data_IF_038788907748
#
_entry.id   IF_038788907748
#
_cell.length_a   1.000
_cell.length_b   1.000
_cell.length_c   1.000
_cell.angle_alpha   90.00
_cell.angle_beta   90.00
_cell.angle_gamma   90.00
#
_symmetry.space_group_name_H-M   'P 1'
#
loop_
_entity.id
_entity.type
_entity.pdbx_description
1 polymer ?
#
# COMPACT_ATOMS: atom_id res chain seq x y z
N UNK A 1 -11.95 16.70 29.27
CA UNK A 1 -12.51 17.68 28.74
C UNK A 1 -13.83 18.07 28.48
N UNK A 2 -14.88 18.70 28.28
CA UNK A 2 -15.67 19.04 28.36
C UNK A 2 -16.53 18.66 27.05
N UNK A 3 -17.46 17.51 27.16
CA UNK A 3 -18.14 17.05 25.70
C UNK A 3 -19.46 17.75 26.02
N UNK A 4 -20.25 17.63 24.84
CA UNK A 4 -21.65 17.87 24.36
C UNK A 4 -22.37 16.66 23.38
N UNK A 5 -23.15 15.90 23.95
CA UNK A 5 -23.38 14.86 23.19
C UNK A 5 -24.75 15.57 22.45
N UNK A 6 -24.30 15.16 20.67
CA UNK A 6 -24.97 15.75 19.58
C UNK A 6 -25.96 14.36 18.88
N UNK A 7 -27.09 14.34 18.74
CA UNK A 7 -28.08 13.71 18.40
C UNK A 7 -28.16 13.91 16.85
N UNK A 8 -28.15 12.97 16.27
CA UNK A 8 -28.01 13.46 14.66
C UNK A 8 -29.30 13.95 14.20
N UNK A 9 -29.67 14.21 12.98
CA UNK A 9 -30.57 14.41 12.24
C UNK A 9 -31.30 13.26 11.70
N UNK A 10 -30.55 12.40 11.44
CA UNK A 10 -31.26 10.83 11.02
C UNK A 10 -31.29 9.77 12.26
N UNK A 11 -32.16 9.58 12.36
CA UNK A 11 -32.30 8.65 13.63
C UNK A 11 -31.46 7.32 13.36
N UNK A 12 -31.12 6.69 12.06
CA UNK A 12 -30.70 5.42 11.58
C UNK A 12 -28.54 5.65 12.16
N UNK A 13 -28.39 7.53 12.49
CA UNK A 13 -26.89 7.18 13.23
C UNK A 13 -26.93 7.12 14.84
N UNK A 14 -25.79 6.77 15.31
CA UNK A 14 -25.50 7.41 16.20
C UNK A 14 -25.88 8.52 16.93
N UNK A 15 -25.65 9.09 18.15
CA UNK A 15 -25.56 10.15 18.75
C UNK A 15 -23.74 10.47 19.31
N UNK A 16 -23.24 11.45 18.95
CA UNK A 16 -21.77 11.62 18.91
C UNK A 16 -21.76 12.77 20.13
N UNK A 17 -20.64 12.19 21.45
CA UNK A 17 -19.95 13.19 21.80
C UNK A 17 -19.02 14.46 21.64
N UNK A 18 -19.33 15.29 21.25
CA UNK A 18 -18.10 16.58 20.76
C UNK A 18 -17.68 17.08 21.70
N UNK A 19 -16.31 17.40 21.55
CA UNK A 19 -15.27 18.10 22.46
C UNK A 19 -15.62 19.62 22.68
N UNK A 20 -15.26 20.27 23.59
CA UNK A 20 -15.90 21.66 23.53
C UNK A 20 -14.81 22.54 24.32
N UNK A 21 -14.61 23.97 23.13
CA UNK A 21 -13.80 24.73 23.42
C UNK A 21 -14.09 25.66 23.73
N UNK A 22 -14.17 26.51 24.97
CA UNK A 22 -14.82 27.80 25.40
C UNK A 22 -16.36 27.84 25.64
N UNK A 23 -16.89 26.80 25.91
CA UNK A 23 -18.65 26.21 26.06
C UNK A 23 -19.24 26.51 24.44
N UNK A 24 -18.20 25.97 23.37
CA UNK A 24 -18.48 25.57 21.64
C UNK A 24 -18.06 24.67 21.24
N UNK A 25 -19.18 24.24 20.46
CA UNK A 25 -18.32 22.82 19.78
C UNK A 25 -16.96 23.25 18.94
N UNK A 26 -15.59 22.39 19.76
CA UNK A 26 -14.21 22.75 18.67
C UNK A 26 -14.72 22.54 17.41
N UNK A 27 -13.79 23.23 16.94
CA UNK A 27 -14.21 22.43 15.31
C UNK A 27 -12.76 22.66 14.56
N UNK A 28 -12.52 21.37 15.25
CA UNK A 28 -10.89 21.11 15.09
C UNK A 28 -10.58 19.69 14.98
N UNK A 29 -9.49 18.82 14.11
CA UNK A 29 -9.28 17.55 14.35
C UNK A 29 -9.78 16.42 15.55
N UNK A 30 -9.63 17.30 17.13
CA UNK A 30 -10.17 16.34 17.87
C UNK A 30 -11.84 16.00 17.89
N UNK A 31 -13.14 16.72 17.19
CA UNK A 31 -13.74 16.24 16.94
C UNK A 31 -14.23 15.43 15.72
N UNK A 32 -13.06 15.56 14.69
CA UNK A 32 -13.35 14.76 13.46
C UNK A 32 -12.70 13.36 14.43
N UNK A 33 -11.76 13.37 14.94
CA UNK A 33 -11.26 11.88 15.59
C UNK A 33 -12.56 11.74 16.40
N UNK A 34 -13.16 12.18 17.25
CA UNK A 34 -14.33 11.79 18.16
C UNK A 34 -15.69 11.30 17.32
N UNK A 35 -15.74 11.29 15.83
CA UNK A 35 -16.61 10.84 15.20
C UNK A 35 -16.16 9.58 14.11
N UNK A 36 -14.80 9.68 14.13
CA UNK A 36 -14.72 8.55 13.53
C UNK A 36 -14.36 7.22 14.42
N UNK A 37 -14.18 7.65 15.95
CA UNK A 37 -14.42 6.53 17.10
C UNK A 37 -15.88 6.08 17.49
N UNK A 38 -16.68 7.11 17.41
CA UNK A 38 -17.61 6.77 17.77
C UNK A 38 -19.05 6.30 16.88
N UNK A 39 -18.58 6.31 15.54
CA UNK A 39 -19.74 5.85 14.18
C UNK A 39 -19.35 4.81 14.64
N UNK A 40 -20.02 3.98 14.47
CA UNK A 40 -19.80 2.06 14.17
C UNK A 40 -19.27 1.84 12.70
N UNK A 41 -19.80 2.68 11.69
CA UNK A 41 -19.98 2.58 10.29
C UNK A 41 -18.07 2.90 10.05
N UNK A 42 -18.13 3.77 10.75
CA UNK A 42 -16.56 4.31 10.83
C UNK A 42 -15.10 4.13 11.72
N UNK A 43 -15.42 3.65 12.77
CA UNK A 43 -14.78 2.67 14.21
C UNK A 43 -13.66 1.83 13.13
N UNK A 44 -12.42 2.12 12.91
CA UNK A 44 -11.77 0.98 11.98
C UNK A 44 -11.64 0.65 11.01
N UNK A 45 -12.07 2.08 10.02
CA UNK A 45 -11.93 2.07 8.58
C UNK A 45 -10.90 2.36 8.21
N UNK A 46 -10.71 3.70 8.79
CA UNK A 46 -9.13 4.78 8.12
C UNK A 46 -7.92 3.19 8.72
N UNK A 47 -6.77 3.59 7.89
CA UNK A 47 -5.76 3.06 8.09
C UNK A 47 -4.32 3.41 7.18
N UNK A 48 -3.58 3.20 7.69
CA UNK A 48 -2.24 3.73 6.61
C UNK A 48 -1.41 2.09 6.00
N UNK A 49 -1.51 2.23 4.65
CA UNK A 49 -0.38 1.50 4.04
C UNK A 49 1.20 1.75 3.77
N UNK A 50 1.54 0.87 4.53
CA UNK A 50 3.24 1.06 4.96
C UNK A 50 3.83 0.57 3.60
N UNK A 51 3.21 -0.26 2.52
CA UNK A 51 3.69 -0.51 1.48
C UNK A 51 3.28 0.64 0.59
N UNK A 52 2.32 1.20 -0.17
CA UNK A 52 2.20 2.10 -0.54
C UNK A 52 2.22 3.73 -0.27
N UNK A 53 2.57 3.98 0.89
CA UNK A 53 2.57 5.25 1.63
C UNK A 53 1.28 6.39 1.27
N UNK A 54 0.34 5.34 1.54
CA UNK A 54 -0.95 6.54 1.57
C UNK A 54 -2.01 6.20 2.45
N UNK A 55 -3.30 6.71 3.18
CA UNK A 55 -4.20 6.78 3.92
C UNK A 55 -5.02 5.80 2.90
N UNK A 56 -5.55 4.79 3.35
CA UNK A 56 -6.93 3.84 2.87
C UNK A 56 -7.89 3.87 3.83
N UNK A 57 -9.03 3.27 3.63
CA UNK A 57 -9.96 2.81 3.94
C UNK A 57 -10.22 1.46 3.33
N UNK A 58 -10.34 0.31 4.84
CA UNK A 58 -10.23 -1.03 4.40
C UNK A 58 -11.74 -1.72 4.45
N UNK A 59 -12.62 -0.95 4.56
CA UNK A 59 -14.20 -1.64 4.42
C UNK A 59 -14.93 -0.38 3.86
N UNK A 60 -16.64 -0.40 3.38
CA UNK A 60 -17.28 0.46 2.93
C UNK A 60 -17.44 1.58 3.88
N UNK A 61 -16.98 2.64 3.32
CA UNK A 61 -17.28 3.93 4.15
C UNK A 61 -18.96 4.29 2.99
N UNK A 62 -19.25 5.44 4.08
CA UNK A 62 -20.82 6.18 4.04
C UNK A 62 -20.72 6.44 2.39
N UNK A 63 -20.34 6.98 2.09
CA UNK A 63 -20.82 7.31 0.50
C UNK A 63 -20.05 6.52 -0.49
N UNK A 64 -18.70 5.61 -0.56
CA UNK A 64 -18.63 4.71 -1.38
C UNK A 64 -17.67 3.24 -0.67
N UNK A 65 -18.24 2.29 -1.55
CA UNK A 65 -17.23 0.77 -1.26
C UNK A 65 -16.29 0.71 -1.29
N UNK A 66 -15.48 0.02 -0.43
CA UNK A 66 -14.01 -0.43 -0.23
C UNK A 66 -13.71 -1.25 -1.95
N UNK A 67 -12.91 -0.86 -2.91
CA UNK A 67 -12.70 -1.39 -3.79
C UNK A 67 -11.86 -2.95 -3.57
N UNK A 68 -10.70 -3.11 -2.19
CA UNK A 68 -10.03 -3.77 -2.25
C UNK A 68 -9.74 -3.43 -0.60
N UNK A 69 -10.41 -4.54 -0.33
CA UNK A 69 -10.07 -4.95 1.48
C UNK A 69 -8.96 -5.63 2.01
N UNK A 70 -8.41 -5.73 0.98
CA UNK A 70 -6.64 -6.39 1.49
C UNK A 70 -5.78 -5.15 1.14
N UNK A 71 -5.76 -5.04 0.35
CA UNK A 71 -4.31 -3.38 0.22
C UNK A 71 -5.06 -2.06 0.61
N UNK A 72 -6.62 -2.51 0.78
CA UNK A 72 -7.84 -1.14 1.23
C UNK A 72 -7.61 0.15 0.18
N UNK A 73 -8.82 0.87 0.24
CA UNK A 73 -8.84 1.75 -1.23
C UNK A 73 -8.80 2.82 -0.94
N UNK A 74 -7.89 3.75 -1.44
CA UNK A 74 -7.29 4.93 -1.58
C UNK A 74 -8.17 6.37 -0.81
N UNK A 75 -7.82 6.89 0.20
CA UNK A 75 -8.45 8.18 0.48
C UNK A 75 -7.87 9.54 -0.58
N UNK A 76 -9.29 9.98 -0.92
CA UNK A 76 -9.13 11.12 -1.87
C UNK A 76 -9.22 12.17 -1.68
N UNK A 77 -9.29 13.60 -2.19
CA UNK A 77 -9.89 14.63 -1.65
C UNK A 77 -11.22 14.08 -1.55
N UNK A 78 -12.02 13.68 -2.84
CA UNK A 78 -13.30 14.02 -2.74
C UNK A 78 -14.14 13.05 -1.36
N UNK A 79 -13.20 11.88 -0.60
CA UNK A 79 -13.71 11.55 0.23
C UNK A 79 -13.63 12.73 1.96
N UNK A 80 -12.88 13.80 1.73
CA UNK A 80 -12.31 14.52 2.05
C UNK A 80 -13.92 15.53 2.46
N UNK A 81 -14.70 15.76 0.94
CA UNK A 81 -15.53 16.65 0.91
C UNK A 81 -16.83 15.84 0.97
N UNK A 82 -16.76 14.56 0.83
CA UNK A 82 -17.90 13.36 1.50
C UNK A 82 -17.94 13.18 2.75
N UNK A 83 -16.74 13.27 3.59
CA UNK A 83 -16.98 13.50 4.76
C UNK A 83 -17.30 14.64 5.81
N UNK A 84 -17.12 15.56 5.12
CA UNK A 84 -17.03 16.89 5.76
C UNK A 84 -19.07 17.15 5.10
N UNK A 85 -19.94 16.53 4.32
CA UNK A 85 -20.75 16.60 4.11
C UNK A 85 -21.89 16.16 4.83
N UNK A 86 -21.29 14.66 5.36
CA UNK A 86 -21.61 14.19 5.84
C UNK A 86 -21.71 14.30 7.43
N UNK A 87 -20.63 15.34 8.21
CA UNK A 87 -20.89 15.49 9.34
C UNK A 87 -21.88 16.16 9.23
N UNK A 88 -21.39 17.27 8.35
CA UNK A 88 -22.33 18.30 8.06
C UNK A 88 -24.24 18.01 8.40
N UNK A 89 -24.31 17.47 7.24
CA UNK A 89 -25.87 16.79 7.22
C UNK A 89 -26.18 16.18 8.58
N UNK A 90 -25.91 15.50 8.90
CA UNK A 90 -26.36 14.62 9.83
C UNK A 90 -25.78 15.16 11.43
N UNK A 91 -24.66 16.36 11.42
CA UNK A 91 -24.73 16.75 12.73
C UNK A 91 -25.08 18.45 12.94
N UNK A 92 -24.72 18.88 12.35
CA UNK A 92 -24.95 20.48 11.63
C UNK A 92 -23.61 21.04 12.34
N UNK A 93 -22.61 20.48 11.97
CA UNK A 93 -21.04 20.58 12.48
C UNK A 93 -20.81 20.71 11.14
N UNK A 94 -20.10 21.80 10.64
CA UNK A 94 -19.10 22.33 9.60
C UNK A 94 -17.51 22.30 9.94
N UNK A 95 -16.56 21.70 9.44
CA UNK A 95 -15.57 22.20 9.57
C UNK A 95 -14.47 22.23 8.43
N UNK A 96 -13.28 22.87 8.51
CA UNK A 96 -12.56 23.36 7.46
C UNK A 96 -12.09 21.24 6.32
N UNK A 97 -11.64 21.41 5.45
CA UNK A 97 -11.10 20.55 4.39
C UNK A 97 -9.71 19.82 5.62
N UNK A 98 -8.91 21.23 5.58
CA UNK A 98 -7.60 20.79 6.24
C UNK A 98 -7.98 19.74 7.53
N UNK A 99 -9.08 20.67 8.23
CA UNK A 99 -8.88 19.71 9.90
C UNK A 99 -9.27 18.30 9.41
N UNK A 100 -10.53 18.24 8.81
CA UNK A 100 -10.98 16.46 7.97
C UNK A 100 -9.44 15.60 7.72
N UNK A 101 -8.66 16.58 6.83
CA UNK A 101 -7.33 16.01 6.60
C UNK A 101 -6.82 15.69 7.85
N UNK A 102 -6.00 16.03 8.25
CA UNK A 102 -4.90 16.44 9.61
C UNK A 102 -6.05 14.75 10.35
N UNK A 103 -6.64 15.25 10.67
CA UNK A 103 -7.46 14.22 11.49
C UNK A 103 -7.66 12.62 10.94
N UNK A 104 -7.81 12.69 9.79
CA UNK A 104 -7.98 11.32 8.68
C UNK A 104 -6.04 10.83 9.08
N UNK A 105 -5.66 11.86 8.96
CA UNK A 105 -3.81 11.75 8.72
C UNK A 105 -3.06 10.87 10.13
N UNK A 106 -3.83 11.97 11.09
CA UNK A 106 -3.55 11.22 12.67
C UNK A 106 -4.53 9.76 12.74
N UNK A 107 -5.65 9.35 12.19
CA UNK A 107 -6.29 8.10 12.77
C UNK A 107 -5.42 7.23 11.61
N UNK A 108 -5.07 7.38 10.69
CA UNK A 108 -4.02 6.53 9.59
C UNK A 108 -3.13 5.92 10.60
N UNK A 109 -2.19 6.62 11.35
CA UNK A 109 -1.03 6.42 11.91
C UNK A 109 -0.94 5.91 13.02
N UNK A 110 -2.47 5.74 13.80
CA UNK A 110 -2.45 5.12 15.01
C UNK A 110 -2.96 2.94 13.90
N UNK A 111 -3.26 3.00 12.62
CA UNK A 111 -3.31 1.94 12.53
C UNK A 111 -1.99 1.86 10.40
N UNK A 112 -0.91 1.48 11.00
CA UNK A 112 -0.42 1.02 10.20
C UNK A 112 -0.36 -0.51 9.59
N UNK A 113 -0.40 -0.77 8.33
CA UNK A 113 -0.16 -2.08 8.11
C UNK A 113 0.59 -2.02 6.88
N UNK A 114 1.27 -3.29 6.92
CA UNK A 114 1.62 -3.88 5.22
C UNK A 114 0.28 -4.53 4.29
N UNK A 115 -0.08 -4.61 3.40
CA UNK A 115 -0.67 -5.61 2.58
C UNK A 115 -0.13 -6.96 2.77
N UNK A 116 1.00 -7.01 2.20
CA UNK A 116 1.51 -8.36 2.14
C UNK A 116 1.81 -8.60 3.15
N UNK A 117 2.77 -7.98 4.24
CA UNK A 117 2.56 -9.30 5.53
C UNK A 117 1.55 -9.41 6.18
N UNK A 118 0.39 -9.15 5.97
CA UNK A 118 -1.20 -9.24 6.24
C UNK A 118 -1.41 -10.84 5.45
N UNK A 119 -1.13 -10.71 4.46
CA UNK A 119 -1.75 -11.79 3.43
C UNK A 119 -0.36 -12.93 4.14
N UNK A 120 1.09 -12.74 3.88
CA UNK A 120 1.48 -13.80 4.11
C UNK A 120 1.53 -14.68 5.14
N UNK A 121 1.20 -13.99 6.57
CA UNK A 121 0.65 -13.92 8.06
C UNK A 121 -0.64 -15.12 8.27
N UNK A 122 -1.36 -14.67 7.12
CA UNK A 122 -2.79 -15.76 7.07
C UNK A 122 -2.29 -16.88 6.42
N UNK A 123 -1.17 -16.89 5.42
CA UNK A 123 -0.89 -18.48 4.69
C UNK A 123 -0.48 -19.27 5.91
N UNK A 124 -0.76 -20.77 5.51
CA UNK A 124 -0.11 -21.86 6.24
C UNK A 124 0.63 -22.90 5.50
N UNK A 125 1.66 -23.54 5.76
CA UNK A 125 2.57 -23.97 4.98
C UNK A 125 1.89 -25.50 5.19
N UNK A 126 2.36 -26.27 3.99
CA UNK A 126 1.19 -27.34 3.78
C UNK A 126 3.28 -28.66 3.85
N UNK A 127 3.61 -28.30 4.24
CA UNK A 127 4.73 -28.89 5.25
C UNK A 127 6.17 -29.35 3.84
N UNK A 128 5.55 -28.94 2.60
CA UNK A 128 6.39 -29.74 1.08
C UNK A 128 7.35 -28.72 0.90
N UNK A 129 8.74 -29.00 0.79
CA UNK A 129 9.40 -27.74 0.69
C UNK A 129 9.86 -27.15 -0.83
N UNK A 130 9.08 -26.32 -1.54
CA UNK A 130 9.66 -26.38 -3.24
C UNK A 130 10.31 -25.06 -3.33
N UNK A 131 10.28 -24.39 -2.63
CA UNK A 131 11.41 -22.97 -2.84
C UNK A 131 12.42 -23.52 -3.65
N UNK A 132 13.13 -24.24 -2.99
CA UNK A 132 14.67 -24.82 -4.09
C UNK A 132 14.57 -25.70 -5.30
N UNK A 133 13.33 -26.03 -6.00
CA UNK A 133 13.04 -26.65 -7.02
C UNK A 133 12.15 -25.95 -7.81
N UNK A 134 11.26 -24.69 -7.67
CA UNK A 134 10.27 -23.75 -7.95
C UNK A 134 10.83 -23.62 -9.73
N UNK A 135 12.08 -23.14 -9.78
CA UNK A 135 12.40 -22.91 -11.03
C UNK A 135 12.78 -23.76 -12.28
N UNK A 136 13.11 -24.94 -11.60
CA UNK A 136 13.20 -26.39 -12.36
C UNK A 136 11.45 -26.86 -12.69
N UNK A 137 10.68 -26.55 -11.61
CA UNK A 137 9.28 -26.93 -11.56
C UNK A 137 8.49 -26.35 -12.46
N UNK A 138 8.65 -25.18 -12.32
CA UNK A 138 7.86 -24.07 -13.07
C UNK A 138 8.68 -23.46 -14.20
N UNK A 139 9.83 -23.69 -14.74
CA UNK A 139 10.44 -22.83 -16.10
C UNK A 139 11.16 -23.58 -16.41
N UNK A 140 11.66 -24.85 -15.84
CA UNK A 140 12.60 -25.83 -16.79
C UNK A 140 13.82 -25.47 -16.63
N UNK A 141 14.34 -24.90 -15.34
CA UNK A 141 15.74 -24.85 -15.09
C UNK A 141 16.42 -25.68 -15.07
N UNK A 142 17.45 -26.62 -15.54
CA UNK A 142 17.81 -27.78 -14.65
C UNK A 142 18.58 -27.98 -13.26
N UNK A 143 18.13 -29.12 -13.20
CA UNK A 143 17.94 -29.61 -11.89
C UNK A 143 19.79 -29.45 -11.04
N UNK A 144 20.34 -28.74 -10.55
CA UNK A 144 21.70 -29.01 -10.19
C UNK A 144 21.89 -27.39 -9.15
N UNK A 145 22.91 -27.99 -7.98
CA UNK A 145 23.52 -27.40 -7.15
C UNK A 145 23.04 -25.76 -6.88
N UNK A 146 23.61 -25.16 -8.44
CA UNK A 146 23.46 -23.79 -9.05
C UNK A 146 21.76 -23.32 -8.74
N UNK A 147 20.99 -23.96 -9.74
CA UNK A 147 19.60 -23.43 -10.00
C UNK A 147 19.09 -23.66 -8.88
N UNK A 148 19.32 -24.25 -8.03
CA UNK A 148 18.74 -24.64 -6.69
C UNK A 148 19.06 -24.06 -5.58
N UNK A 149 20.11 -23.25 -5.60
CA UNK A 149 20.87 -22.06 -4.31
C UNK A 149 20.27 -20.73 -5.18
N UNK A 150 20.31 -20.49 -6.18
CA UNK A 150 19.51 -19.51 -6.72
C UNK A 150 18.20 -18.95 -6.35
N UNK A 151 17.34 -20.20 -6.68
CA UNK A 151 15.96 -20.63 -6.49
C UNK A 151 15.43 -20.14 -4.78
N UNK A 152 16.13 -20.58 -4.13
CA UNK A 152 15.86 -20.42 -2.69
C UNK A 152 16.67 -19.19 -2.37
N UNK A 153 17.50 -18.81 -2.81
CA UNK A 153 18.05 -17.45 -2.89
C UNK A 153 16.68 -16.33 -2.66
N UNK A 154 16.16 -16.59 -4.27
CA UNK A 154 15.24 -15.43 -4.66
C UNK A 154 13.69 -15.59 -3.44
N UNK A 155 13.72 -16.84 -3.33
CA UNK A 155 12.22 -16.97 -2.16
C UNK A 155 12.59 -16.28 -0.77
N UNK A 156 14.18 -16.56 -0.46
CA UNK A 156 14.66 -16.24 1.19
C UNK A 156 14.77 -15.04 0.87
N UNK A 157 14.74 -13.69 -0.26
CA UNK A 157 14.93 -12.37 -0.66
C UNK A 157 13.71 -11.88 -0.67
N UNK A 158 12.43 -12.09 -1.00
CA UNK A 158 11.12 -12.02 -1.42
C UNK A 158 10.48 -11.73 0.09
N UNK A 159 10.85 -13.07 0.79
CA UNK A 159 10.27 -13.38 2.31
C UNK A 159 11.04 -12.10 3.49
N UNK A 160 12.52 -11.61 3.09
CA UNK A 160 13.43 -11.13 4.25
C UNK A 160 12.82 -9.05 3.83
N UNK A 161 12.45 -8.86 2.36
CA UNK A 161 11.96 -7.53 2.17
C UNK A 161 10.89 -7.20 2.92
N UNK A 162 10.06 -8.46 2.79
CA UNK A 162 8.46 -8.49 3.57
C UNK A 162 8.40 -8.32 4.87
N UNK A 163 9.71 -8.93 5.45
CA UNK A 163 9.44 -8.56 6.70
C UNK A 163 10.64 -7.22 7.42
N UNK A 164 11.58 -7.20 6.94
CA UNK A 164 12.11 -6.37 6.97
C UNK A 164 12.93 -5.21 5.80
N UNK A 165 12.17 -4.37 6.10
CA UNK A 165 12.00 -2.94 5.03
C UNK A 165 12.70 -2.56 4.92
N UNK A 166 13.86 -2.46 3.67
CA UNK A 166 14.80 -1.72 3.27
C UNK A 166 15.97 -2.60 3.24
N UNK A 167 15.75 -3.91 3.47
CA UNK A 167 16.76 -5.09 3.57
C UNK A 167 17.17 -5.02 2.31
N UNK A 168 18.97 -4.73 2.06
CA UNK A 168 19.03 -5.08 0.62
C UNK A 168 19.76 -6.25 0.26
N UNK A 169 19.14 -6.16 -1.18
CA UNK A 169 19.71 -7.48 -2.46
C UNK A 169 20.33 -7.09 -3.41
N UNK A 170 20.81 -7.48 -3.46
CA UNK A 170 22.14 -6.65 -4.82
C UNK A 170 22.03 -7.49 -5.93
N UNK A 171 21.23 -8.40 -6.05
CA UNK A 171 20.79 -9.91 -7.24
C UNK A 171 19.76 -9.35 -7.73
N UNK A 172 19.76 -9.47 -9.36
CA UNK A 172 18.94 -9.17 -10.46
C UNK A 172 18.50 -11.12 -11.18
N UNK A 173 17.85 -11.90 -10.95
CA UNK A 173 17.64 -12.93 -11.97
C UNK A 173 17.52 -12.72 -13.09
N UNK A 174 17.88 -13.65 -13.97
CA UNK A 174 17.43 -12.88 -15.41
C UNK A 174 17.04 -14.74 -15.85
N UNK A 175 15.96 -14.96 -15.74
CA UNK A 175 15.07 -16.28 -16.20
C UNK A 175 15.60 -15.96 -18.16
N UNK A 176 16.10 -17.03 -18.22
CA UNK A 176 16.80 -17.40 -19.97
C UNK A 176 15.80 -18.72 -19.99
N UNK A 177 15.14 -18.72 -21.38
CA UNK A 177 14.71 -19.91 -21.95
C UNK A 177 13.69 -19.94 -23.13
N UNK A 178 13.05 -20.61 -23.83
CA UNK A 178 12.38 -19.58 -24.99
C UNK A 178 11.28 -18.99 -24.45
N UNK A 179 10.36 -18.47 -25.84
CA UNK A 179 9.28 -17.93 -25.43
C UNK A 179 8.30 -18.75 -24.98
N UNK A 180 7.53 -18.13 -24.92
CA UNK A 180 5.97 -18.78 -24.34
C UNK A 180 5.91 -19.91 -22.85
N UNK A 181 7.41 -20.20 -22.31
CA UNK A 181 7.45 -21.14 -21.14
C UNK A 181 6.89 -20.36 -19.67
N UNK A 182 6.24 -18.98 -19.89
CA UNK A 182 5.42 -18.63 -18.92
C UNK A 182 6.31 -18.13 -17.63
N UNK A 183 7.47 -17.68 -18.04
CA UNK A 183 8.63 -16.44 -17.60
C UNK A 183 7.81 -15.29 -16.53
N UNK A 184 6.72 -14.31 -17.86
CA UNK A 184 6.49 -13.72 -16.74
C UNK A 184 5.34 -13.76 -16.43
N UNK A 185 4.60 -14.81 -16.96
CA UNK A 185 3.42 -15.44 -15.57
C UNK A 185 3.50 -15.59 -14.57
N UNK A 186 4.74 -16.73 -14.32
CA UNK A 186 5.56 -17.25 -13.12
C UNK A 186 5.47 -16.03 -11.66
N UNK A 187 6.37 -14.99 -12.48
CA UNK A 187 6.66 -13.65 -12.01
C UNK A 187 5.39 -13.27 -11.32
N UNK A 188 4.22 -12.94 -12.33
CA UNK A 188 2.79 -12.49 -11.79
C UNK A 188 1.62 -13.18 -11.09
N UNK A 189 2.07 -14.28 -11.08
CA UNK A 189 1.46 -14.92 -10.12
C UNK A 189 2.16 -15.21 -8.68
N UNK A 190 3.22 -15.25 -8.72
CA UNK A 190 4.12 -14.83 -7.32
C UNK A 190 4.05 -13.89 -6.85
N UNK A 191 4.05 -12.39 -7.28
CA UNK A 191 4.24 -11.23 -6.86
C UNK A 191 2.22 -10.78 -6.51
N UNK A 192 1.40 -11.44 -7.13
CA UNK A 192 -0.32 -11.15 -7.56
C UNK A 192 -0.27 -9.22 -7.34
N UNK A 193 -1.05 -9.14 -6.41
CA UNK A 193 -1.64 -7.52 -6.68
C UNK A 193 -0.54 -6.67 -6.58
N UNK A 194 1.08 -7.38 -6.22
CA UNK A 194 2.23 -6.57 -5.91
C UNK A 194 3.65 -7.16 -7.03
N UNK A 195 2.67 -7.00 -7.96
CA UNK A 195 4.12 -7.86 -9.11
C UNK A 195 3.77 -6.04 -10.04
N UNK A 196 4.85 -5.81 -10.97
CA UNK A 196 5.09 -4.91 -11.67
C UNK A 196 5.63 -4.72 -13.23
N UNK A 197 5.05 -5.17 -14.27
CA UNK A 197 6.36 -4.95 -15.41
C UNK A 197 6.58 -3.66 -15.84
N UNK A 198 5.60 -2.87 -15.51
CA UNK A 198 5.95 -1.55 -15.78
C UNK A 198 7.29 -0.71 -15.28
N UNK A 199 8.08 -1.16 -14.77
CA UNK A 199 9.24 -1.24 -15.13
C UNK A 199 10.00 -0.97 -16.13
N UNK A 200 10.15 0.44 -16.52
CA UNK A 200 11.17 1.47 -18.37
C UNK A 200 11.78 2.48 -18.04
N UNK A 201 11.96 3.14 -16.71
CA UNK A 201 12.55 3.88 -16.68
C UNK A 201 13.86 3.36 -15.31
N UNK A 202 14.63 4.03 -15.10
CA UNK A 202 15.61 3.27 -14.16
C UNK A 202 16.40 4.71 -13.14
N UNK A 203 15.51 6.37 -13.56
CA UNK A 203 15.93 7.14 -12.92
C UNK A 203 14.85 7.92 -12.65
N UNK A 204 14.41 8.91 -12.12
CA UNK A 204 13.67 9.68 -11.43
C UNK A 204 12.12 9.48 -10.68
N UNK A 205 11.12 10.37 -10.88
CA UNK A 205 9.72 10.17 -10.17
C UNK A 205 9.18 9.39 -10.70
N UNK A 206 9.27 9.28 -12.25
CA UNK A 206 8.39 8.11 -12.59
C UNK A 206 9.02 6.37 -12.09
N UNK A 207 10.57 6.56 -11.66
CA UNK A 207 10.93 4.83 -11.67
C UNK A 207 10.43 4.92 -10.29
N UNK A 208 10.38 5.86 -9.45
CA UNK A 208 10.11 5.83 -7.88
C UNK A 208 8.70 5.48 -8.01
N UNK A 209 7.57 6.26 -8.68
CA UNK A 209 6.29 5.94 -8.63
C UNK A 209 6.25 4.67 -9.24
N UNK A 210 6.42 3.94 -10.18
CA UNK A 210 6.75 2.98 -10.79
C UNK A 210 7.25 1.32 -10.05
N UNK A 211 7.78 1.78 -8.77
CA UNK A 211 8.20 0.98 -7.48
C UNK A 211 7.53 1.01 -6.34
N UNK A 212 6.87 2.03 -6.14
CA UNK A 212 5.76 1.88 -4.82
C UNK A 212 4.62 0.92 -5.25
N UNK A 213 4.40 0.28 -3.88
CA UNK A 213 3.74 -0.97 -3.79
C UNK A 213 4.04 -2.11 -4.38
N UNK A 214 5.26 -2.09 -5.10
CA UNK A 214 5.94 -2.98 -5.45
C UNK A 214 6.76 -4.24 -4.89
N UNK A 215 6.58 -5.17 -4.78
CA UNK A 215 7.25 -6.64 -3.88
C UNK A 215 7.67 -7.33 -5.63
N UNK A 216 7.49 -7.61 -6.28
CA UNK A 216 8.05 -8.18 -7.74
C UNK A 216 8.22 -7.48 -8.89
N UNK A 217 9.15 -7.05 -9.16
CA UNK A 217 9.53 -5.67 -10.30
C UNK A 217 10.12 -6.84 -11.60
N UNK A 218 9.25 -6.66 -13.04
CA UNK A 218 9.60 -7.41 -14.04
C UNK A 218 10.55 -6.23 -14.63
N UNK A 219 11.65 -6.63 -15.03
CA UNK A 219 12.42 -5.20 -16.36
C UNK A 219 12.35 -6.73 -17.47
N UNK A 220 10.95 -6.36 -18.53
CA UNK A 220 10.57 -7.49 -19.85
C UNK A 220 11.76 -6.88 -20.45
N UNK A 221 12.51 -7.92 -21.31
CA UNK A 221 13.28 -8.11 -22.49
C UNK A 221 14.31 -7.18 -22.24
N UNK A 222 15.12 -8.23 -21.61
CA UNK A 222 16.66 -7.32 -21.76
C UNK A 222 17.56 -7.45 -22.90
N UNK A 223 17.30 -7.40 -24.00
CA UNK A 223 17.32 -7.66 -25.52
C UNK A 223 17.68 -6.11 -25.99
N UNK A 224 17.89 -5.20 -26.26
CA UNK A 224 18.45 -4.01 -26.43
C UNK A 224 19.03 -3.19 -25.91
N UNK A 225 19.07 -3.19 -24.46
CA UNK A 225 20.04 -1.96 -23.40
C UNK A 225 21.27 -1.51 -24.45
N UNK A 226 21.47 -0.47 -24.26
CA UNK A 226 23.00 -0.13 -24.54
C UNK A 226 23.84 0.23 -23.75
N UNK A 227 25.51 0.01 -23.65
CA UNK A 227 26.06 -0.15 -22.59
C UNK A 227 25.43 1.01 -21.65
N UNK A 228 24.87 2.36 -21.75
CA UNK A 228 24.71 2.91 -20.67
C UNK A 228 23.37 2.53 -19.96
N UNK A 229 22.00 2.08 -20.97
CA UNK A 229 21.79 1.67 -19.91
C UNK A 229 21.58 0.70 -18.63
N UNK A 230 22.57 -0.46 -19.25
CA UNK A 230 23.06 -1.26 -18.25
C UNK A 230 24.02 -0.66 -16.88
N UNK A 231 24.40 0.50 -17.25
CA UNK A 231 25.03 0.83 -15.95
C UNK A 231 23.54 1.41 -15.44
N UNK A 232 22.78 2.32 -16.10
CA UNK A 232 21.95 2.63 -15.12
C UNK A 232 21.10 1.80 -14.49
N UNK A 233 20.89 1.21 -14.89
CA UNK A 233 20.33 -0.39 -14.46
C UNK A 233 20.73 -0.85 -13.27
N UNK A 234 22.43 -1.18 -13.21
CA UNK A 234 22.85 -1.57 -11.92
C UNK A 234 23.52 -0.11 -11.21
N UNK A 235 22.77 1.07 -11.48
CA UNK A 235 23.29 2.06 -10.58
C UNK A 235 21.57 2.23 -9.91
N UNK A 236 20.73 2.22 -10.32
CA UNK A 236 19.19 1.91 -9.72
C UNK A 236 19.19 0.52 -8.70
N UNK A 237 19.64 -0.64 -9.80
CA UNK A 237 19.36 -1.50 -8.51
C UNK A 237 20.24 -1.44 -7.39
N UNK A 238 21.52 -0.79 -7.07
CA UNK A 238 22.44 -0.71 -6.26
C UNK A 238 22.01 -0.12 -5.27
N UNK A 239 21.20 1.29 -5.45
CA UNK A 239 20.73 2.71 -4.95
C UNK A 239 20.14 2.65 -3.65
N UNK A 240 20.44 2.86 -2.35
CA UNK A 240 19.96 2.88 -1.36
C UNK A 240 19.07 4.21 -0.52
N UNK A 241 19.03 5.30 -1.61
CA UNK A 241 18.16 6.11 -1.25
C UNK A 241 17.88 6.55 -2.37
N UNK A 242 16.33 7.06 -2.25
CA UNK A 242 15.48 7.51 -3.57
C UNK A 242 15.48 8.76 -3.11
N UNK A 243 16.02 9.73 -3.88
CA UNK A 243 16.12 11.45 -4.25
C UNK A 243 15.48 12.18 -4.93
N UNK A 244 13.93 12.44 -4.59
CA UNK A 244 12.97 12.55 -5.40
C UNK A 244 12.26 13.68 -4.76
N UNK A 245 11.54 14.57 -5.08
CA UNK A 245 10.63 15.68 -5.02
C UNK A 245 9.38 15.20 -5.41
N UNK A 246 9.06 14.18 -4.80
CA UNK A 246 7.65 13.68 -5.51
C UNK A 246 6.32 15.33 -5.18
N UNK A 247 5.70 15.38 -6.30
CA UNK A 247 4.73 16.43 -6.21
C UNK A 247 3.84 16.09 -5.27
N UNK A 248 3.63 16.64 -3.94
CA UNK A 248 2.74 16.46 -3.12
C UNK A 248 1.42 16.60 -4.10
N UNK A 249 0.99 16.04 -3.73
CA UNK A 249 -1.18 16.65 -4.09
C UNK A 249 -1.13 17.66 -3.93
N UNK A 250 -0.97 18.90 -4.25
CA UNK A 250 -1.66 19.91 -4.18
C UNK A 250 -2.96 19.71 -4.29
N UNK A 251 -3.44 20.15 -3.47
CA UNK A 251 -5.01 19.64 -3.75
C UNK A 251 -5.80 20.56 -5.06
N UNK A 252 -6.76 19.93 -6.00
CA UNK A 252 -7.89 20.60 -6.67
C UNK A 252 -8.55 20.59 -6.39
#
# INVERSE_FOLDING_TARGET
>A
MKTETIAPQNAAFPAIDFVLENNRIARDYRNVIAFFEQDERLIGSIAFNTLKNYVVFLRDMPWRACQNPQDGTEWKDSDTLECLRYIGDQYGVIFATETIDQAIMMLSRERLFCPIQQYVNRLRWDGIPRIATAFHDHLGAELNAYTMGVSALFFRAIAARIYQAGVKFDYVIVLQGGQGIGKSSFLRILGGEWYSDAIRKFEGKEAIEALQGVLIGEIPELQGFSKTEVEEIKAFITRTEDRARMAYMDGE
#
